data_IF_227692257522
#
_entry.id   IF_227692257522
#
_cell.length_a   1.000
_cell.length_b   1.000
_cell.length_c   1.000
_cell.angle_alpha   90.00
_cell.angle_beta   90.00
_cell.angle_gamma   90.00
#
_symmetry.space_group_name_H-M   'P 1'
#
loop_
_entity.id
_entity.type
_entity.pdbx_description
1 polymer ?
#
# COMPACT_ATOMS: atom_id res chain seq x y z
N UNK A 1 25.90 -33.15 72.57
CA UNK A 1 25.96 -33.87 71.24
C UNK A 1 25.12 -32.90 70.63
N UNK A 2 25.45 -31.80 69.60
CA UNK A 2 25.45 -30.64 68.94
C UNK A 2 24.78 -30.98 67.52
N UNK A 3 23.34 -30.94 67.52
CA UNK A 3 22.85 -31.25 66.02
C UNK A 3 22.90 -29.87 65.54
N UNK A 4 23.31 -29.51 63.92
CA UNK A 4 23.35 -28.25 62.95
C UNK A 4 21.95 -28.10 62.50
N UNK A 5 21.73 -26.85 62.78
CA UNK A 5 20.29 -26.07 62.12
C UNK A 5 20.68 -25.82 60.53
N UNK A 6 20.60 -26.46 59.29
CA UNK A 6 20.61 -26.58 58.25
C UNK A 6 19.42 -24.97 57.70
N UNK A 7 20.21 -24.24 57.54
CA UNK A 7 19.51 -22.90 56.67
C UNK A 7 19.37 -23.70 55.42
N UNK A 8 18.13 -23.39 54.73
CA UNK A 8 17.54 -23.45 53.53
C UNK A 8 17.46 -21.92 52.82
N UNK A 9 18.01 -21.73 51.85
CA UNK A 9 18.29 -20.54 51.39
C UNK A 9 17.43 -20.69 50.03
N UNK A 10 16.34 -19.91 50.26
CA UNK A 10 15.15 -20.08 49.10
C UNK A 10 15.83 -19.06 47.79
N UNK A 11 17.05 -19.23 46.95
CA UNK A 11 16.86 -18.51 45.59
C UNK A 11 15.77 -18.40 44.83
N UNK A 12 15.19 -17.45 45.08
CA UNK A 12 14.13 -16.47 44.28
C UNK A 12 14.33 -16.33 42.99
N UNK A 13 14.63 -17.04 41.76
CA UNK A 13 14.68 -16.74 40.46
C UNK A 13 13.31 -15.64 39.64
N UNK A 14 13.95 -14.48 40.11
CA UNK A 14 13.03 -13.37 39.72
C UNK A 14 13.20 -13.37 37.97
N UNK A 15 12.30 -14.47 37.13
CA UNK A 15 11.79 -14.36 35.79
C UNK A 15 11.14 -13.32 35.64
N UNK A 16 11.62 -12.13 34.90
CA UNK A 16 11.21 -11.06 34.58
C UNK A 16 10.40 -11.69 33.42
N UNK A 17 8.92 -11.58 33.20
CA UNK A 17 7.94 -11.50 32.71
C UNK A 17 7.96 -10.21 32.03
N UNK A 18 8.97 -10.67 31.09
CA UNK A 18 8.69 -8.92 29.71
C UNK A 18 7.50 -9.33 29.46
N UNK A 19 6.49 -8.22 29.39
CA UNK A 19 5.35 -7.96 28.91
C UNK A 19 5.28 -6.85 27.89
N UNK A 20 5.27 -8.11 26.87
CA UNK A 20 5.67 -7.42 25.58
C UNK A 20 4.46 -7.29 25.21
N UNK A 21 4.05 -6.05 25.36
CA UNK A 21 2.83 -5.20 24.70
C UNK A 21 2.24 -5.57 23.16
N UNK A 22 1.87 -6.47 23.02
CA UNK A 22 1.77 -6.74 21.31
C UNK A 22 1.88 -5.44 20.45
N UNK A 23 2.81 -5.61 19.76
CA UNK A 23 3.07 -4.58 18.75
C UNK A 23 2.40 -5.00 18.05
N UNK A 24 1.55 -3.83 17.39
CA UNK A 24 0.63 -3.83 16.23
C UNK A 24 1.44 -4.23 14.84
N UNK A 25 1.47 -5.14 14.65
CA UNK A 25 1.69 -5.67 13.13
C UNK A 25 1.35 -5.40 12.07
N UNK A 26 1.19 -4.17 11.90
CA UNK A 26 -0.19 -3.94 11.12
C UNK A 26 -0.46 -2.48 10.34
N UNK A 27 0.95 -1.66 11.14
CA UNK A 27 1.06 -0.68 10.52
C UNK A 27 2.30 -0.43 9.95
N UNK A 28 2.90 0.39 8.89
CA UNK A 28 3.36 1.13 8.71
C UNK A 28 3.66 2.52 8.47
N UNK A 29 4.75 3.33 8.55
CA UNK A 29 4.70 4.93 7.75
C UNK A 29 5.60 4.85 7.34
N UNK A 30 5.68 5.64 6.93
CA UNK A 30 6.79 6.22 4.87
C UNK A 30 7.16 7.62 5.28
N UNK A 31 8.26 8.26 5.99
CA UNK A 31 8.18 9.66 5.90
C UNK A 31 9.33 10.46 4.55
N UNK A 32 8.47 10.31 3.85
CA UNK A 32 9.55 10.44 2.43
C UNK A 32 10.14 12.24 2.43
N UNK A 33 10.02 12.71 3.00
CA UNK A 33 10.89 13.68 3.18
C UNK A 33 11.80 13.57 4.37
N UNK A 34 11.87 13.04 4.98
CA UNK A 34 13.45 12.74 5.92
C UNK A 34 13.75 11.00 5.52
N UNK A 35 12.66 10.18 4.82
CA UNK A 35 13.59 8.94 4.32
C UNK A 35 13.27 7.98 5.61
N UNK A 36 12.68 8.34 6.50
CA UNK A 36 12.24 7.57 7.65
C UNK A 36 11.27 6.41 7.58
N UNK A 37 11.03 5.60 8.59
CA UNK A 37 10.41 4.53 7.93
C UNK A 37 10.14 3.94 9.77
N UNK A 38 8.83 3.67 10.28
CA UNK A 38 8.19 3.68 11.65
C UNK A 38 7.17 3.01 11.22
N UNK A 39 7.02 2.11 12.33
CA UNK A 39 5.99 0.63 12.45
C UNK A 39 6.68 -0.28 11.79
N UNK A 40 5.53 -1.76 11.70
CA UNK A 40 6.27 -2.77 11.31
C UNK A 40 4.80 -3.72 10.82
N UNK A 41 5.19 -4.30 9.84
CA UNK A 41 4.12 -5.47 9.27
C UNK A 41 5.26 -6.98 8.76
N UNK A 42 4.93 -8.28 9.13
CA UNK A 42 5.86 -9.06 8.55
C UNK A 42 5.43 -8.92 6.98
N UNK A 43 3.92 -8.64 6.31
CA UNK A 43 3.16 -8.58 5.29
C UNK A 43 3.91 -7.31 4.55
N UNK A 44 4.50 -6.72 4.42
CA UNK A 44 5.22 -5.42 3.88
C UNK A 44 6.74 -5.71 3.22
N UNK A 45 6.97 -5.84 2.57
CA UNK A 45 8.10 -5.97 2.25
C UNK A 45 8.62 -4.58 0.79
N UNK A 46 9.91 -3.88 1.43
CA UNK A 46 10.41 -3.09 0.82
C UNK A 46 11.36 -2.91 -0.48
N UNK A 47 10.47 -2.97 -1.57
CA UNK A 47 11.65 -3.61 -2.74
C UNK A 47 12.48 -2.62 -2.86
N UNK A 48 12.16 -0.98 -2.45
CA UNK A 48 12.79 0.29 -2.45
C UNK A 48 12.85 0.93 -1.37
N UNK A 49 13.50 1.08 -0.37
CA UNK A 49 13.44 1.93 0.93
C UNK A 49 13.50 3.73 0.63
N UNK A 50 12.28 4.47 1.02
CA UNK A 50 13.01 5.76 0.96
C UNK A 50 14.18 6.18 1.42
N UNK A 51 14.78 7.29 0.71
CA UNK A 51 16.45 7.98 1.20
C UNK A 51 15.31 9.52 1.28
N UNK A 52 16.49 10.03 2.71
CA UNK A 52 16.45 11.82 2.20
C UNK A 52 16.52 12.18 1.74
N UNK A 53 15.27 13.36 1.54
CA UNK A 53 15.33 14.15 -0.05
C UNK A 53 16.75 15.18 0.43
N UNK A 54 17.13 15.09 -0.80
CA UNK A 54 18.44 16.21 -0.17
C UNK A 54 18.28 17.50 -0.48
N UNK A 55 17.55 18.03 -1.44
CA UNK A 55 17.11 19.34 -2.00
C UNK A 55 15.60 19.61 -2.33
N UNK A 56 14.75 18.98 -2.35
CA UNK A 56 12.99 19.46 -2.67
C UNK A 56 12.38 18.71 -1.69
N UNK A 57 11.58 18.89 -1.07
CA UNK A 57 10.67 18.64 -0.13
C UNK A 57 9.88 17.12 -0.98
N UNK A 58 9.55 15.77 -0.41
CA UNK A 58 8.80 15.39 -1.12
C UNK A 58 8.98 15.07 -2.34
N UNK A 59 10.15 14.46 -2.76
CA UNK A 59 10.27 14.31 -4.11
C UNK A 59 11.23 12.43 -4.12
N UNK A 60 11.53 12.14 -2.72
CA UNK A 60 11.84 11.10 -2.11
C UNK A 60 10.91 9.60 -3.11
N UNK A 61 11.49 8.37 -3.00
CA UNK A 61 10.48 7.25 -4.15
C UNK A 61 10.70 6.23 -2.52
N UNK A 62 9.82 5.21 -3.12
CA UNK A 62 9.81 4.19 -2.31
C UNK A 62 8.49 2.93 -2.98
N UNK A 63 8.77 1.90 -3.03
CA UNK A 63 7.87 0.80 -3.94
C UNK A 63 8.20 -0.26 -2.30
N UNK A 64 6.53 -0.79 -2.16
CA UNK A 64 6.42 -1.87 -1.44
C UNK A 64 5.76 -2.86 -1.94
N UNK A 65 5.63 -3.98 -1.23
CA UNK A 65 5.02 -5.23 -1.41
C UNK A 65 4.26 -5.49 -0.54
N UNK A 66 3.18 -5.75 -0.51
CA UNK A 66 2.32 -5.93 0.52
C UNK A 66 1.19 -7.65 0.11
N UNK A 67 1.53 -8.70 1.09
CA UNK A 67 1.40 -10.04 1.14
C UNK A 67 -0.24 -9.87 1.79
N UNK A 68 -1.06 -10.37 0.93
CA UNK A 68 -2.67 -9.93 1.41
C UNK A 68 -3.17 -11.67 1.32
N UNK A 69 -2.32 -12.72 1.16
CA UNK A 69 -2.70 -14.26 1.06
C UNK A 69 -2.79 -14.57 2.62
N UNK A 70 -2.16 -13.80 3.47
CA UNK A 70 -2.52 -14.14 5.27
C UNK A 70 -3.65 -13.97 5.96
N UNK A 71 -3.32 -13.35 6.74
CA UNK A 71 -4.34 -12.74 7.78
C UNK A 71 -5.20 -11.63 7.35
N UNK A 72 -4.76 -11.00 6.78
CA UNK A 72 -4.58 -9.27 6.13
C UNK A 72 -5.64 -9.71 4.86
N UNK A 73 -7.15 -8.82 4.36
CA UNK A 73 -7.56 -8.71 3.13
C UNK A 73 -7.69 -7.53 2.88
N UNK A 74 -7.37 -6.44 3.17
CA UNK A 74 -7.46 -5.17 3.07
C UNK A 74 -6.07 -4.00 3.33
N UNK A 75 -5.94 -3.48 2.45
CA UNK A 75 -4.81 -2.00 3.14
C UNK A 75 -5.31 -0.43 2.65
N UNK A 76 -5.43 0.01 3.50
CA UNK A 76 -5.78 1.03 3.74
C UNK A 76 -4.52 2.57 4.11
N UNK A 77 -4.46 2.80 2.88
CA UNK A 77 -3.37 4.11 2.45
C UNK A 77 -3.54 5.36 2.96
N UNK A 78 -3.14 6.21 3.84
CA UNK A 78 -3.33 7.62 4.18
C UNK A 78 -2.22 8.28 4.23
N UNK A 79 -2.19 8.98 2.89
CA UNK A 79 -1.50 10.19 2.07
C UNK A 79 -1.18 11.42 2.82
N UNK A 80 -0.42 11.96 3.23
CA UNK A 80 -0.30 13.37 3.65
C UNK A 80 0.45 14.20 2.21
N UNK A 81 0.00 15.04 1.69
CA UNK A 81 0.64 15.71 0.55
C UNK A 81 0.93 17.63 1.13
N UNK A 82 2.34 17.56 1.43
CA UNK A 82 3.15 18.73 2.05
C UNK A 82 3.44 19.24 0.68
N UNK A 83 3.58 18.96 -0.37
CA UNK A 83 3.77 19.90 -1.48
C UNK A 83 2.56 19.79 -2.67
N UNK A 84 2.75 20.94 -3.47
CA UNK A 84 2.14 20.63 -4.63
C UNK A 84 2.27 19.29 -5.83
N UNK A 85 1.16 18.49 -5.61
CA UNK A 85 1.45 17.05 -6.50
C UNK A 85 1.60 17.12 -8.11
N UNK A 86 2.94 16.31 -8.10
CA UNK A 86 3.06 16.75 -9.82
C UNK A 86 3.67 15.30 -10.25
N UNK A 87 2.90 14.90 -11.33
CA UNK A 87 3.33 13.75 -12.43
C UNK A 87 2.52 12.85 -11.36
N UNK A 88 3.45 11.53 -11.22
CA UNK A 88 3.33 10.07 -10.66
C UNK A 88 3.32 10.21 -8.89
N UNK A 89 2.69 10.44 -8.05
CA UNK A 89 2.63 10.52 -6.77
C UNK A 89 2.28 9.68 -5.96
N UNK A 90 1.25 8.50 -6.25
CA UNK A 90 0.89 7.13 -5.81
C UNK A 90 0.87 6.26 -7.84
N UNK A 91 0.75 5.25 -7.31
CA UNK A 91 0.65 4.02 -8.12
C UNK A 91 0.62 2.80 -7.60
N UNK A 92 -0.24 2.08 -6.88
CA UNK A 92 -0.97 1.03 -6.77
C UNK A 92 -1.37 -0.37 -7.91
N UNK A 93 -1.10 -1.42 -7.77
CA UNK A 93 -1.09 -2.04 -8.74
C UNK A 93 -1.15 -3.72 -8.06
N UNK A 94 -1.88 -4.42 -8.56
CA UNK A 94 -1.80 -5.76 -8.21
C UNK A 94 -0.55 -6.59 -9.32
N UNK A 95 0.11 -6.13 -9.91
CA UNK A 95 1.21 -6.65 -10.53
C UNK A 95 2.62 -5.88 -10.38
N UNK A 96 3.86 -6.10 -10.14
CA UNK A 96 4.68 -5.85 -9.96
C UNK A 96 5.41 -5.28 -11.05
N UNK A 97 4.88 -5.05 -12.42
CA UNK A 97 5.24 -4.49 -13.62
C UNK A 97 4.26 -3.70 -13.91
N UNK A 98 3.22 -3.17 -13.07
CA UNK A 98 2.25 -1.86 -13.16
C UNK A 98 2.98 -0.85 -12.96
N UNK A 99 3.00 0.08 -14.36
CA UNK A 99 3.55 0.97 -15.19
C UNK A 99 2.88 2.55 -15.37
N UNK A 100 1.53 2.45 -14.97
CA UNK A 100 0.83 3.80 -15.50
C UNK A 100 -0.30 3.44 -16.60
N UNK A 101 -1.91 3.49 -16.17
CA UNK A 101 -2.94 3.44 -17.42
C UNK A 101 -3.14 2.87 -17.57
N UNK A 102 -3.56 1.38 -16.47
CA UNK A 102 -3.72 0.16 -16.34
C UNK A 102 -2.43 -0.70 -17.54
N UNK A 103 -1.17 -0.51 -17.62
CA UNK A 103 -0.39 -0.52 -18.52
C UNK A 103 0.69 -1.98 -17.85
N UNK A 104 0.80 -2.99 -17.62
CA UNK A 104 1.57 -4.05 -16.96
C UNK A 104 2.23 -4.51 -18.04
N UNK A 105 3.92 -4.70 -18.19
CA UNK A 105 4.86 -4.87 -19.32
C UNK A 105 4.71 -6.57 -19.77
N UNK A 106 3.48 -7.13 -19.40
CA UNK A 106 3.07 -8.78 -19.90
C UNK A 106 3.25 -9.52 -18.26
N UNK A 107 3.13 -9.49 -17.24
CA UNK A 107 3.52 -10.14 -16.28
C UNK A 107 2.49 -11.05 -16.04
N UNK A 108 0.87 -10.69 -15.98
CA UNK A 108 -0.39 -10.77 -15.14
C UNK A 108 -1.31 -10.43 -16.02
N UNK A 109 -2.45 -10.97 -16.54
CA UNK A 109 -4.28 -10.52 -17.03
C UNK A 109 -4.41 -9.87 -15.22
N UNK A 110 -4.38 -10.07 -14.44
CA UNK A 110 -4.61 -9.45 -13.38
C UNK A 110 -4.04 -8.44 -13.06
N UNK A 111 -4.01 -7.22 -13.42
CA UNK A 111 -3.21 -6.06 -13.71
C UNK A 111 -4.09 -4.28 -13.54
N UNK A 112 -5.28 -4.71 -12.05
CA UNK A 112 -5.83 -3.60 -11.47
C UNK A 112 -4.96 -2.69 -11.08
N UNK A 113 -5.33 -1.06 -11.47
CA UNK A 113 -4.53 -0.37 -11.22
C UNK A 113 -5.09 1.02 -10.32
N UNK A 114 -4.53 1.26 -9.48
CA UNK A 114 -5.10 3.09 -8.93
C UNK A 114 -3.91 3.90 -8.77
N UNK A 115 -3.79 4.86 -9.70
CA UNK A 115 -2.50 5.56 -9.21
C UNK A 115 -3.53 7.73 -9.15
N UNK A 116 -2.59 8.26 -8.53
CA UNK A 116 -2.53 9.60 -8.75
C UNK A 116 -1.60 10.37 -9.59
N UNK A 117 -1.85 10.86 -10.96
CA UNK A 117 -1.15 11.33 -11.45
C UNK A 117 -1.48 13.14 -11.40
N UNK A 118 -0.15 13.61 -11.38
CA UNK A 118 -0.97 15.26 -11.15
C UNK A 118 -2.35 15.73 -10.08
N UNK A 119 -3.11 15.63 -10.32
CA UNK A 119 -4.09 16.04 -9.43
C UNK A 119 -5.37 14.95 -9.51
N UNK A 120 -5.20 14.12 -10.60
CA UNK A 120 -6.22 13.18 -10.64
C UNK A 120 -5.99 11.58 -10.07
N UNK A 121 -7.02 11.14 -9.51
CA UNK A 121 -7.03 10.20 -9.54
C UNK A 121 -7.78 9.17 -10.48
N UNK A 122 -6.87 7.80 -10.66
CA UNK A 122 -7.95 7.11 -11.98
C UNK A 122 -7.68 5.83 -11.15
N UNK A 123 -9.09 5.03 -11.26
CA UNK A 123 -8.40 3.66 -11.36
C UNK A 123 -9.27 2.87 -12.82
N UNK A 124 -8.25 2.13 -12.94
CA UNK A 124 -8.45 0.77 -14.32
C UNK A 124 -8.45 -0.52 -13.56
N UNK A 125 -9.24 -1.30 -14.30
CA UNK A 125 -9.40 -2.40 -14.48
C UNK A 125 -8.58 -3.54 -14.96
N UNK A 126 -8.52 -5.09 -14.68
CA UNK A 126 -7.17 -5.89 -14.85
C UNK A 126 -8.37 -6.04 -16.80
N UNK A 127 -7.24 -6.83 -17.78
CA UNK A 127 -7.99 -7.27 -18.72
C UNK A 127 -8.52 -8.88 -18.48
N UNK A 128 -9.16 -9.33 -17.58
CA UNK A 128 -9.60 -10.30 -17.81
C UNK A 128 -11.12 -10.25 -18.43
N UNK A 129 -11.61 -11.46 -19.34
CA UNK A 129 -12.81 -11.61 -20.47
C UNK A 129 -14.01 -10.70 -19.66
N UNK A 130 -14.39 -9.82 -20.75
CA UNK A 130 -15.34 -9.01 -19.99
C UNK A 130 -15.00 -7.48 -20.02
N UNK A 131 -14.02 -7.33 -19.22
CA UNK A 131 -13.55 -5.69 -18.43
C UNK A 131 -14.00 -4.59 -19.28
N UNK A 132 -14.40 -4.80 -20.87
CA UNK A 132 -14.76 -3.89 -21.48
C UNK A 132 -15.99 -3.60 -21.19
N UNK A 133 -16.67 -4.00 -20.18
CA UNK A 133 -18.48 -3.79 -19.86
C UNK A 133 -18.53 -2.71 -18.17
N UNK A 134 -17.22 -3.25 -17.71
CA UNK A 134 -16.96 -2.07 -16.79
C UNK A 134 -16.09 -0.82 -17.22
N UNK A 135 -16.12 -0.37 -17.97
CA UNK A 135 -15.08 0.44 -18.74
C UNK A 135 -15.43 1.71 -18.86
N UNK A 136 -15.22 3.27 -18.79
CA UNK A 136 -15.43 4.50 -18.81
C UNK A 136 -15.18 4.59 -20.57
N UNK A 137 -13.81 3.93 -20.76
CA UNK A 137 -13.35 4.48 -22.58
C UNK A 137 -13.56 3.28 -23.61
N UNK A 138 -13.92 1.99 -23.33
CA UNK A 138 -13.65 0.40 -23.84
C UNK A 138 -12.30 0.11 -23.41
N UNK A 139 -11.56 0.96 -22.92
CA UNK A 139 -10.42 -0.03 -22.18
C UNK A 139 -9.95 -0.27 -20.98
N UNK A 140 -9.18 0.20 -20.51
CA UNK A 140 -9.13 0.10 -18.87
C UNK A 140 -9.37 0.43 -17.86
N UNK A 141 -9.79 1.91 -18.32
CA UNK A 141 -10.02 2.94 -17.73
C UNK A 141 -11.46 2.72 -17.13
N UNK A 142 -11.43 2.79 -15.37
CA UNK A 142 -13.38 2.79 -15.00
C UNK A 142 -13.58 4.07 -14.37
N UNK A 143 -12.34 4.98 -13.63
CA UNK A 143 -13.04 5.85 -13.17
C UNK A 143 -11.97 6.87 -13.02
N UNK A 144 -12.66 8.46 -13.30
CA UNK A 144 -11.71 9.49 -13.48
C UNK A 144 -11.67 10.12 -12.32
N UNK A 145 -11.40 10.93 -10.78
CA UNK A 145 -11.75 11.95 -10.20
C UNK A 145 -10.54 12.80 -10.52
N UNK A 146 -11.13 13.52 -10.69
CA UNK A 146 -10.53 15.51 -11.06
C UNK A 146 -10.46 15.98 -9.57
N UNK A 147 -9.03 16.74 -9.83
CA UNK A 147 -8.96 17.66 -8.44
C UNK A 147 -8.71 17.12 -7.22
N UNK A 148 -8.56 16.13 -7.40
CA UNK A 148 -8.64 15.20 -5.71
C UNK A 148 -7.23 15.47 -5.36
N UNK A 149 -6.44 15.67 -5.53
CA UNK A 149 -5.35 15.80 -4.52
C UNK A 149 -4.71 17.47 -4.93
N UNK A 150 -4.20 17.83 -3.84
CA UNK A 150 -3.21 19.35 -4.05
C UNK A 150 -2.50 20.05 -2.73
N UNK A 151 -1.54 20.80 -2.28
CA UNK A 151 -0.98 21.16 -1.27
C UNK A 151 -1.94 21.30 -0.02
N UNK A 152 -1.40 20.26 0.93
CA UNK A 152 -2.09 20.19 2.34
C UNK A 152 -3.07 18.99 1.89
N UNK A 153 -3.32 18.31 1.07
CA UNK A 153 -4.11 17.25 1.09
C UNK A 153 -4.02 16.33 2.07
N UNK A 154 -5.13 15.73 2.50
CA UNK A 154 -5.31 14.12 3.65
C UNK A 154 -6.30 13.47 2.72
N UNK A 155 -5.57 12.31 2.37
CA UNK A 155 -6.33 11.56 1.26
C UNK A 155 -6.39 10.24 2.03
N UNK A 156 -7.17 8.88 1.82
CA UNK A 156 -7.63 7.73 2.19
C UNK A 156 -8.05 7.13 0.97
N UNK A 157 -7.14 5.77 0.62
CA UNK A 157 -7.52 5.15 -0.43
C UNK A 157 -7.33 3.41 0.22
N UNK A 158 -8.38 3.03 -0.07
CA UNK A 158 -8.31 1.31 0.49
C UNK A 158 -8.58 0.71 -0.75
N UNK A 159 -8.07 -0.54 -0.57
CA UNK A 159 -8.16 -1.47 -1.77
C UNK A 159 -8.24 -2.90 -1.03
N UNK A 160 -8.94 -3.24 -1.51
CA UNK A 160 -9.30 -4.95 -1.06
C UNK A 160 -10.11 -6.07 -2.13
N UNK A 161 -10.30 -7.08 -2.28
CA UNK A 161 -10.45 -7.35 -3.50
C UNK A 161 -12.23 -7.07 -4.02
N UNK A 162 -11.71 -7.10 -5.72
CA UNK A 162 -12.35 -6.41 -6.24
C UNK A 162 -13.28 -5.32 -6.05
N UNK A 163 -12.22 -4.39 -4.72
CA UNK A 163 -12.75 -3.01 -4.95
C UNK A 163 -11.90 -1.92 -4.63
N UNK A 164 -12.38 -0.67 -4.65
CA UNK A 164 -11.51 0.46 -4.21
C UNK A 164 -12.32 1.20 -3.81
N UNK A 165 -12.01 2.06 -2.85
CA UNK A 165 -12.66 3.15 -1.93
C UNK A 165 -11.60 4.53 -1.55
N UNK A 166 -11.79 5.52 -2.16
CA UNK A 166 -11.03 7.07 -1.76
C UNK A 166 -11.69 7.60 -1.09
N UNK A 167 -10.88 8.63 0.26
CA UNK A 167 -11.84 10.04 0.15
C UNK A 167 -10.38 11.26 0.46
N UNK A 168 -10.84 12.48 0.78
CA UNK A 168 -10.36 13.66 0.83
C UNK A 168 -11.24 14.18 0.88
N UNK A 169 -11.57 14.81 2.27
CA UNK A 169 -12.73 15.61 3.04
C UNK A 169 -13.99 15.33 2.12
N UNK A 170 -14.89 16.14 1.56
CA UNK A 170 -15.81 15.90 1.20
C UNK A 170 -16.01 15.28 -0.22
N UNK A 171 -14.95 14.91 -0.71
CA UNK A 171 -14.63 14.07 -2.06
C UNK A 171 -14.47 12.89 -1.68
N UNK A 172 -15.10 11.98 -2.22
CA UNK A 172 -15.02 10.57 -1.12
C UNK A 172 -16.33 9.60 -2.40
N UNK A 173 -15.61 8.51 -2.67
CA UNK A 173 -16.32 7.22 -3.65
C UNK A 173 -15.99 5.78 -3.31
N UNK A 174 -16.33 4.90 -3.58
CA UNK A 174 -16.26 3.70 -4.14
C UNK A 174 -16.46 2.83 -4.78
N UNK A 175 -15.83 2.01 -5.92
CA UNK A 175 -15.86 1.06 -6.90
C UNK A 175 -15.56 0.03 -6.63
N UNK A 176 -17.03 -1.18 -7.22
CA UNK A 176 -16.65 -3.02 -6.98
C UNK A 176 -16.75 -3.46 -8.14
N UNK A 177 -16.17 -3.90 -8.85
CA UNK A 177 -16.14 -4.75 -9.80
C UNK A 177 -14.88 -5.73 -10.07
N UNK A 178 -15.74 -7.15 -10.36
CA UNK A 178 -14.74 -8.14 -10.72
C UNK A 178 -13.43 -8.06 -11.36
N UNK A 179 -13.31 -6.88 -11.92
CA UNK A 179 -12.36 -6.31 -12.78
C UNK A 179 -10.93 -5.37 -11.66
N UNK A 180 -11.65 -5.66 -10.58
CA UNK A 180 -10.41 -4.84 -9.68
C UNK A 180 -9.55 -5.62 -8.98
N UNK A 181 -8.45 -5.80 -8.66
CA UNK A 181 -7.79 -6.18 -7.86
C UNK A 181 -7.83 -7.56 -7.16
N UNK A 182 -7.23 -8.26 -8.30
CA UNK A 182 -7.88 -10.27 -7.38
C UNK A 182 -7.06 -10.69 -6.69
N UNK A 183 -7.51 -10.31 -5.02
CA UNK A 183 -6.51 -10.94 -4.14
C UNK A 183 -7.42 -12.11 -3.49
N UNK A 184 -8.49 -12.74 -4.43
CA UNK A 184 -8.87 -14.16 -3.74
C UNK A 184 -8.78 -15.02 -4.31
N UNK A 185 -7.57 -15.10 -5.07
CA UNK A 185 -7.28 -16.04 -6.00
C UNK A 185 -7.78 -16.04 -7.64
N UNK A 186 -8.31 -15.63 -8.16
CA UNK A 186 -8.77 -15.05 -9.39
C UNK A 186 -7.99 -15.57 -10.36
N UNK A 187 -8.04 -16.78 -11.47
CA UNK A 187 -7.13 -16.65 -11.76
C UNK A 187 -7.06 -15.87 -13.23
N UNK A 188 -5.77 -15.71 -13.52
CA UNK A 188 -5.48 -14.92 -14.59
C UNK A 188 -5.25 -15.32 -15.80
N UNK A 189 -5.30 -14.88 -16.95
CA UNK A 189 -5.73 -14.48 -18.67
C UNK A 189 -4.36 -15.63 -18.55
N UNK A 190 -3.13 -14.77 -18.23
CA UNK A 190 -1.60 -15.15 -18.31
C UNK A 190 -1.25 -14.59 -17.36
N UNK A 191 0.00 -14.82 -16.89
CA UNK A 191 0.76 -15.12 -15.44
C UNK A 191 0.36 -16.05 -14.30
N UNK A 192 0.63 -15.47 -13.06
CA UNK A 192 0.58 -16.84 -12.34
C UNK A 192 -0.19 -15.88 -11.03
N UNK A 193 -1.33 -16.82 -10.34
CA UNK A 193 -2.02 -16.46 -9.44
C UNK A 193 -0.90 -15.61 -8.23
N UNK A 194 -1.68 -14.26 -7.84
CA UNK A 194 -0.89 -13.41 -7.20
C UNK A 194 -2.02 -12.77 -6.17
N UNK A 195 -1.03 -12.79 -4.20
CA UNK A 195 -2.10 -11.97 -3.64
C UNK A 195 -1.20 -10.67 -2.98
N UNK A 196 -0.43 -10.09 -3.80
CA UNK A 196 0.29 -9.35 -3.62
C UNK A 196 -0.41 -8.12 -3.97
N UNK A 197 -0.42 -7.00 -3.44
CA UNK A 197 -0.13 -5.69 -3.70
C UNK A 197 1.17 -4.51 -4.13
N UNK A 198 1.51 -4.05 -4.83
CA UNK A 198 2.61 -3.22 -5.44
C UNK A 198 2.20 -1.83 -5.19
N UNK A 199 2.49 -1.23 -4.13
CA UNK A 199 2.81 0.34 -3.87
C UNK A 199 3.83 1.27 -4.03
N UNK A 200 3.47 2.26 -5.13
CA UNK A 200 5.23 3.13 -5.42
C UNK A 200 4.67 4.67 -4.99
N UNK A 201 5.45 5.08 -4.32
CA UNK A 201 5.35 6.47 -4.07
C UNK A 201 6.62 7.10 -4.61
N UNK A 202 5.64 8.47 -5.10
CA UNK A 202 6.64 9.50 -5.75
C UNK A 202 6.80 8.90 -7.29
N UNK A 203 6.55 7.92 -7.74
CA UNK A 203 6.97 6.91 -9.10
C UNK A 203 5.77 5.67 -9.39
N UNK A 204 5.71 4.92 -10.41
CA UNK A 204 5.23 3.72 -11.08
C UNK A 204 6.09 2.64 -9.95
N UNK A 205 5.20 1.76 -10.07
CA UNK A 205 5.54 0.24 -9.79
C UNK A 205 6.82 -0.08 -10.51
N UNK A 206 6.77 0.46 -11.61
CA UNK A 206 7.61 -0.68 -12.65
C UNK A 206 9.20 0.10 -12.73
N UNK A 207 9.42 1.39 -12.20
CA UNK A 207 10.46 2.14 -12.52
C UNK A 207 10.28 3.55 -12.12
N UNK A 208 11.66 4.00 -12.28
CA UNK A 208 11.57 5.33 -11.76
C UNK A 208 11.34 6.21 -13.13
N UNK A 209 11.29 5.78 -14.42
CA UNK A 209 11.15 6.50 -15.57
C UNK A 209 9.75 7.31 -15.43
N UNK A 210 8.98 6.84 -15.08
CA UNK A 210 7.34 7.35 -14.56
C UNK A 210 7.84 8.30 -12.83
N UNK A 211 8.22 9.49 -12.78
CA UNK A 211 8.50 9.91 -11.66
C UNK A 211 7.04 10.93 -11.36
N UNK A 212 7.51 11.34 -9.87
CA UNK A 212 6.80 13.00 -9.41
C UNK A 212 6.99 13.53 -7.88
N UNK A 213 6.50 14.06 -7.38
CA UNK A 213 6.52 14.67 -6.36
C UNK A 213 5.67 15.45 -5.58
N UNK A 214 5.09 15.80 -4.71
CA UNK A 214 4.35 16.05 -3.58
C UNK A 214 3.85 15.42 -2.81
N UNK A 215 3.75 14.01 -2.33
CA UNK A 215 3.28 12.94 -1.63
C UNK A 215 4.70 13.11 -0.75
N UNK A 216 4.60 13.44 0.66
CA UNK A 216 5.45 13.67 1.51
C UNK A 216 5.79 12.46 2.97
N UNK A 217 4.16 11.77 3.24
CA UNK A 217 4.02 10.78 4.13
C UNK A 217 3.17 10.10 3.91
N UNK A 218 3.30 8.48 3.70
CA UNK A 218 2.29 7.42 3.49
C UNK A 218 1.97 6.66 5.17
N UNK A 219 1.04 6.04 5.63
CA UNK A 219 0.85 5.07 6.28
C UNK A 219 -0.01 3.90 5.61
N UNK A 220 0.50 2.74 5.93
CA UNK A 220 -0.22 1.45 5.40
C UNK A 220 -0.81 1.05 6.65
N UNK A 221 -1.96 0.79 6.61
CA UNK A 221 -2.81 -0.26 7.49
C UNK A 221 -3.49 -1.19 6.83
N UNK A 222 -2.99 -2.43 7.65
CA UNK A 222 -3.23 -3.50 6.99
C UNK A 222 -4.42 -4.03 8.24
N UNK A 223 -5.74 -4.50 7.42
CA UNK A 223 -6.69 -4.61 8.22
C UNK A 223 -7.38 -6.47 7.69
N UNK A 224 -8.21 -7.23 8.87
CA UNK A 224 -8.62 -8.25 9.06
C UNK A 224 -10.17 -8.41 7.64
N UNK A 225 -10.22 -7.54 7.52
CA UNK A 225 -11.85 -7.55 6.95
C UNK A 225 -11.42 -6.55 6.01
N UNK A 226 -12.60 -7.14 5.08
CA UNK A 226 -12.13 -6.02 3.58
C UNK A 226 -13.04 -4.71 3.84
N UNK A 227 -12.48 -3.83 3.91
CA UNK A 227 -12.64 -2.43 3.58
C UNK A 227 -14.24 -2.04 2.81
#
# INVERSE_FOLDING_TARGET
MMFPIIRITVFLSCTLAVIIGAFKDNKVQIDLQEGIVSGYSPDVEFLTSPKESTNDRCTSQAVIKVDLSGKYRSVSLYLEYGETPKQWTLDISDSATGNGYGGDNGTTGNMAEVHICNKQLRIYGNNLPGYMDASENGGLLMKVVDNFVKKGAKVNVNISDESVEWSRGRKHGHLKSEYLFTLNGQKPSYGSVDYNIYIAFNRVVAGAYRNGSGLCKATILLQDTPG
#
